data_IF_828016920033
#
_entry.id   IF_828016920033
#
_cell.length_a   1.000
_cell.length_b   1.000
_cell.length_c   1.000
_cell.angle_alpha   90.00
_cell.angle_beta   90.00
_cell.angle_gamma   90.00
#
_symmetry.space_group_name_H-M   'P 1'
#
loop_
_entity.id
_entity.type
_entity.pdbx_description
1 polymer ?
#
# COMPACT_ATOMS: atom_id res chain seq x y z
N UNK A 1 -14.56 12.98 20.55
CA UNK A 1 -14.54 13.63 19.06
C UNK A 1 -14.71 12.67 18.13
N UNK A 2 -16.03 12.10 17.89
CA UNK A 2 -17.11 12.42 16.64
C UNK A 2 -18.71 12.30 17.03
N UNK A 3 -19.28 12.72 17.76
CA UNK A 3 -20.17 12.40 18.85
C UNK A 3 -22.08 12.53 18.00
N UNK A 4 -21.60 12.96 16.48
CA UNK A 4 -23.32 12.97 15.63
C UNK A 4 -23.15 13.77 14.73
N UNK A 5 -21.70 14.53 13.88
CA UNK A 5 -21.43 14.82 12.61
C UNK A 5 -20.31 14.44 11.56
N UNK A 6 -21.16 13.70 10.55
CA UNK A 6 -20.16 12.67 9.66
C UNK A 6 -19.68 13.51 8.72
N UNK A 7 -19.87 14.85 8.47
CA UNK A 7 -20.15 14.81 7.22
C UNK A 7 -18.60 16.12 7.62
N UNK A 8 -18.50 16.35 8.34
CA UNK A 8 -17.06 17.75 9.35
C UNK A 8 -15.99 17.44 8.99
N UNK A 9 -15.81 15.88 9.01
CA UNK A 9 -14.37 15.33 8.36
C UNK A 9 -13.41 16.30 7.41
N UNK A 10 -13.89 17.01 6.25
CA UNK A 10 -13.24 17.31 5.29
C UNK A 10 -12.04 18.56 5.79
N UNK A 11 -13.46 19.28 6.95
CA UNK A 11 -13.15 20.64 7.84
C UNK A 11 -11.67 20.45 9.06
N UNK A 12 -11.33 18.95 9.43
CA UNK A 12 -10.46 18.41 9.84
C UNK A 12 -9.00 17.56 9.40
N UNK A 13 -9.02 18.03 7.70
CA UNK A 13 -7.78 17.53 6.89
C UNK A 13 -6.59 18.30 7.24
N UNK A 14 -6.82 19.43 7.58
CA UNK A 14 -5.73 20.38 7.92
C UNK A 14 -4.83 20.15 9.24
N UNK A 15 -6.28 20.05 10.22
CA UNK A 15 -5.36 19.53 11.55
C UNK A 15 -4.85 17.89 11.45
N UNK A 16 -5.21 17.08 10.84
CA UNK A 16 -4.78 15.83 10.48
C UNK A 16 -3.79 15.62 9.89
N UNK A 17 -3.42 16.76 8.56
CA UNK A 17 -2.27 16.29 8.09
C UNK A 17 -1.49 17.20 9.01
N UNK A 18 -1.44 17.82 9.81
CA UNK A 18 -0.55 18.92 10.51
C UNK A 18 0.01 17.63 11.25
N UNK A 19 -0.83 17.06 12.22
CA UNK A 19 -0.47 15.89 13.34
C UNK A 19 0.48 14.97 12.45
N UNK A 20 -0.18 14.52 10.83
CA UNK A 20 0.80 13.18 10.52
C UNK A 20 2.06 14.22 10.34
N UNK A 21 2.30 15.07 10.02
CA UNK A 21 3.55 15.89 9.30
C UNK A 21 4.24 15.82 10.70
N UNK A 22 3.75 16.36 11.79
CA UNK A 22 4.68 16.28 13.29
C UNK A 22 5.00 15.22 14.43
N UNK A 23 4.25 14.32 13.83
CA UNK A 23 4.26 12.79 14.40
C UNK A 23 5.97 12.30 13.90
N UNK A 24 6.05 11.65 14.54
CA UNK A 24 7.60 11.20 14.43
C UNK A 24 6.91 9.54 14.34
N UNK A 25 7.82 9.07 13.22
CA UNK A 25 7.52 7.99 12.51
C UNK A 25 8.02 6.28 13.03
N UNK A 26 7.67 5.95 13.40
CA UNK A 26 8.68 4.62 14.06
C UNK A 26 9.73 4.21 12.95
N UNK A 27 9.05 4.01 11.71
CA UNK A 27 10.68 3.21 10.76
C UNK A 27 11.38 4.06 10.55
N UNK A 28 11.88 5.55 10.57
CA UNK A 28 11.88 6.43 10.52
C UNK A 28 12.98 6.95 11.45
N UNK A 29 11.88 6.88 12.54
CA UNK A 29 12.82 8.11 13.73
C UNK A 29 12.79 9.33 13.50
N UNK A 30 12.55 10.17 12.95
CA UNK A 30 11.83 11.70 12.71
C UNK A 30 10.41 11.82 12.35
N UNK A 31 10.15 13.56 12.30
CA UNK A 31 9.10 13.56 11.85
C UNK A 31 9.04 13.85 10.16
N UNK A 32 8.13 13.68 9.61
CA UNK A 32 7.85 14.18 8.23
C UNK A 32 8.56 15.14 7.92
N UNK A 33 8.16 16.59 8.62
CA UNK A 33 8.23 17.56 8.72
C UNK A 33 9.33 18.01 8.46
N UNK A 34 10.25 17.56 9.37
CA UNK A 34 11.94 17.43 9.85
C UNK A 34 12.68 16.91 8.77
N UNK A 35 12.38 15.52 7.76
CA UNK A 35 13.19 15.05 7.06
C UNK A 35 12.59 16.09 5.48
N UNK A 36 11.66 16.48 5.44
CA UNK A 36 10.87 17.14 3.71
C UNK A 36 11.95 18.61 4.01
N UNK A 37 11.86 19.35 5.34
CA UNK A 37 12.01 20.96 5.26
C UNK A 37 13.23 21.07 5.92
N UNK A 38 13.58 20.47 6.70
CA UNK A 38 14.44 20.15 7.38
C UNK A 38 14.34 21.03 8.82
N UNK A 39 13.74 21.47 9.54
CA UNK A 39 12.78 22.11 10.57
C UNK A 39 11.61 21.41 10.69
N UNK A 40 11.17 21.40 12.12
CA UNK A 40 9.64 20.96 12.80
C UNK A 40 8.83 22.26 12.24
N UNK A 41 7.92 21.58 11.90
CA UNK A 41 6.76 22.54 11.96
C UNK A 41 6.15 23.16 13.28
N UNK A 42 5.68 24.51 13.45
CA UNK A 42 5.44 24.92 14.62
C UNK A 42 3.97 25.20 14.76
N UNK A 43 3.16 25.39 15.98
CA UNK A 43 1.92 25.17 16.31
C UNK A 43 1.60 26.97 15.97
N UNK A 44 0.51 27.14 16.14
CA UNK A 44 -0.01 28.67 16.56
C UNK A 44 0.33 28.98 18.08
N UNK A 45 0.88 27.98 19.13
CA UNK A 45 1.56 28.37 20.40
C UNK A 45 2.49 28.79 20.23
N UNK A 46 3.57 27.73 19.71
CA UNK A 46 5.31 28.09 19.15
C UNK A 46 5.44 29.85 18.58
N UNK A 47 4.62 30.14 18.02
CA UNK A 47 4.67 31.29 17.21
C UNK A 47 4.55 32.66 18.20
N UNK A 48 3.89 32.43 19.48
CA UNK A 48 3.16 33.12 20.18
C UNK A 48 4.39 33.20 21.54
N UNK A 49 5.07 32.27 21.49
CA UNK A 49 6.24 32.27 22.35
C UNK A 49 7.69 32.54 21.98
N UNK A 50 7.64 32.43 20.84
CA UNK A 50 9.15 32.57 20.21
C UNK A 50 9.32 33.87 19.35
N UNK A 51 8.52 35.15 19.32
CA UNK A 51 8.50 36.21 18.57
C UNK A 51 10.41 36.78 18.40
N UNK A 52 10.79 36.50 19.41
CA UNK A 52 12.68 36.61 18.93
C UNK A 52 13.54 36.08 17.94
N UNK A 53 12.50 34.78 17.98
CA UNK A 53 13.67 33.76 16.95
C UNK A 53 13.21 33.91 15.25
N UNK A 54 11.96 34.40 15.09
CA UNK A 54 11.37 35.42 13.86
C UNK A 54 12.42 36.68 13.74
N UNK A 55 12.60 37.56 14.44
CA UNK A 55 13.17 38.61 14.53
C UNK A 55 14.75 38.15 14.22
N UNK A 56 15.48 36.76 14.94
CA UNK A 56 16.91 36.48 14.75
C UNK A 56 16.99 35.88 13.29
N UNK A 57 15.70 35.28 12.80
CA UNK A 57 15.46 34.66 11.57
C UNK A 57 16.10 34.97 9.98
N UNK A 58 15.85 36.49 9.92
CA UNK A 58 16.19 37.40 8.82
C UNK A 58 17.67 37.64 8.72
N UNK A 59 18.80 37.75 9.96
CA UNK A 59 20.34 37.88 9.88
C UNK A 59 21.06 36.27 9.40
N UNK A 60 20.41 34.93 9.42
CA UNK A 60 21.08 33.81 9.43
C UNK A 60 22.34 33.48 8.69
N UNK A 61 23.02 34.42 7.64
CA UNK A 61 23.50 32.91 6.95
C UNK A 61 24.79 32.05 7.45
N UNK A 62 25.36 32.59 8.31
CA UNK A 62 26.57 31.67 9.27
C UNK A 62 26.04 30.51 9.68
N UNK A 63 24.48 30.21 10.36
CA UNK A 63 24.43 28.67 10.57
C UNK A 63 23.80 27.81 9.67
N UNK A 64 23.42 28.09 8.28
CA UNK A 64 23.16 27.63 7.77
C UNK A 64 24.15 26.16 7.48
N UNK A 65 25.20 26.00 7.39
CA UNK A 65 25.88 24.94 6.78
C UNK A 65 26.28 23.61 7.87
N UNK A 66 25.76 24.20 9.42
CA UNK A 66 25.90 23.00 10.91
C UNK A 66 24.70 22.46 10.54
N UNK A 67 23.46 23.36 10.59
CA UNK A 67 22.21 22.77 10.37
C UNK A 67 22.09 21.83 8.94
N UNK A 68 22.61 22.20 7.90
CA UNK A 68 22.31 21.30 6.77
C UNK A 68 23.10 20.21 6.83
N UNK A 69 24.54 20.39 7.55
CA UNK A 69 25.17 19.02 7.50
C UNK A 69 24.52 18.41 8.61
N UNK A 70 23.90 18.61 9.86
CA UNK A 70 23.47 17.80 10.65
C UNK A 70 22.11 16.76 9.80
N UNK A 71 21.36 17.91 8.82
CA UNK A 71 20.27 17.18 8.13
C UNK A 71 20.64 16.31 7.10
N UNK A 72 21.68 16.39 6.50
CA UNK A 72 22.18 15.50 5.96
C UNK A 72 22.67 14.09 6.47
N UNK A 73 23.33 13.93 8.01
CA UNK A 73 23.14 12.76 8.92
C UNK A 73 22.40 12.46 9.22
N UNK A 74 21.43 13.03 9.20
CA UNK A 74 19.88 12.58 10.23
C UNK A 74 19.22 12.01 8.90
N UNK A 75 19.22 12.22 7.69
CA UNK A 75 18.58 11.46 6.72
C UNK A 75 19.01 10.39 6.56
N UNK A 76 20.95 10.17 6.45
CA UNK A 76 21.54 8.81 6.51
C UNK A 76 20.99 8.17 7.52
N UNK A 77 20.88 7.98 8.81
CA UNK A 77 20.30 7.17 9.40
C UNK A 77 19.00 7.05 9.35
N UNK A 78 17.85 8.22 8.86
CA UNK A 78 16.55 7.38 9.01
C UNK A 78 16.70 6.61 7.71
N UNK A 79 17.48 6.95 7.14
CA UNK A 79 17.08 5.75 5.96
C UNK A 79 17.81 4.40 6.07
N UNK A 80 18.87 4.55 7.01
CA UNK A 80 19.52 3.18 7.91
C UNK A 80 18.65 2.37 8.80
N UNK A 81 17.85 3.25 9.45
CA UNK A 81 16.50 2.73 9.74
C UNK A 81 15.53 2.22 9.39
N UNK A 82 15.17 2.57 8.20
CA UNK A 82 14.24 2.11 6.65
C UNK A 82 14.44 1.12 6.82
N UNK A 83 15.84 0.92 6.00
CA UNK A 83 15.62 -0.50 5.79
C UNK A 83 15.65 -1.73 7.18
N UNK A 84 16.37 -1.04 8.51
CA UNK A 84 16.33 -2.44 9.64
C UNK A 84 14.75 -2.66 9.37
N UNK A 85 13.89 -1.42 9.62
CA UNK A 85 12.86 -1.82 10.20
C UNK A 85 12.18 -2.67 8.53
N UNK A 86 12.38 -2.39 7.24
CA UNK A 86 11.70 -3.24 6.00
C UNK A 86 12.31 -4.49 6.22
N UNK A 87 13.54 -4.86 6.63
CA UNK A 87 14.21 -6.33 6.81
C UNK A 87 13.18 -6.89 7.70
N UNK A 88 13.29 -6.19 9.28
CA UNK A 88 12.70 -7.51 10.19
C UNK A 88 10.88 -7.20 9.96
N UNK A 89 10.11 -6.21 9.12
CA UNK A 89 8.93 -6.29 8.43
C UNK A 89 8.89 -7.59 7.29
N UNK A 90 9.76 -8.00 6.74
CA UNK A 90 10.04 -8.65 5.18
C UNK A 90 9.88 -10.25 6.42
N UNK A 91 10.87 -10.28 7.31
CA UNK A 91 10.72 -11.63 8.22
C UNK A 91 9.91 -12.16 8.64
N UNK A 92 9.39 -10.88 9.59
CA UNK A 92 7.78 -10.84 9.90
C UNK A 92 7.03 -11.89 9.19
N UNK A 93 6.88 -10.86 7.47
CA UNK A 93 5.65 -11.42 6.62
C UNK A 93 6.20 -12.49 6.59
N UNK A 94 7.22 -13.13 5.95
CA UNK A 94 7.81 -14.32 5.34
C UNK A 94 7.35 -15.44 6.06
N UNK A 95 6.94 -15.07 7.01
CA UNK A 95 7.33 -16.32 8.75
C UNK A 95 5.68 -16.67 8.31
N UNK A 96 4.85 -16.06 7.58
CA UNK A 96 3.30 -16.70 7.48
C UNK A 96 2.94 -16.76 6.20
N UNK A 97 4.15 -16.59 5.12
CA UNK A 97 3.71 -16.69 3.48
C UNK A 97 3.63 -18.12 3.13
N UNK A 98 2.18 -17.73 2.59
CA UNK A 98 2.79 -19.63 1.54
C UNK A 98 3.20 -19.31 0.75
N UNK A 99 3.87 -21.01 0.11
CA UNK A 99 4.96 -21.22 -0.85
C UNK A 99 4.13 -20.73 -2.16
N UNK A 100 4.95 -20.75 -3.57
CA UNK A 100 4.34 -20.54 -4.95
C UNK A 100 3.75 -21.81 -4.72
N UNK A 101 2.16 -21.67 -5.39
CA UNK A 101 1.38 -23.23 -5.65
C UNK A 101 2.11 -23.43 -6.89
N UNK A 102 2.69 -22.92 -7.46
CA UNK A 102 3.86 -23.96 -8.89
C UNK A 102 2.95 -23.83 -9.89
N UNK A 103 1.99 -23.47 -10.17
CA UNK A 103 1.22 -23.54 -11.24
C UNK A 103 1.89 -23.27 -12.48
N UNK A 104 1.84 -24.46 -13.79
CA UNK A 104 2.44 -24.42 -14.88
C UNK A 104 1.65 -24.01 -16.13
N UNK A 105 2.03 -23.31 -17.30
CA UNK A 105 1.58 -22.75 -18.25
C UNK A 105 0.94 -24.41 -18.81
N UNK A 106 -0.23 -23.87 -19.59
CA UNK A 106 -1.37 -24.93 -19.97
C UNK A 106 -2.07 -25.32 -18.32
N UNK A 107 -1.91 -25.15 -17.10
CA UNK A 107 -2.52 -25.88 -15.74
C UNK A 107 -4.40 -25.28 -16.23
N UNK A 108 -5.24 -26.32 -16.14
CA UNK A 108 -6.68 -25.93 -16.16
C UNK A 108 -6.86 -24.92 -14.43
N UNK A 109 -7.12 -23.98 -14.81
CA UNK A 109 -7.68 -22.87 -13.27
C UNK A 109 -9.35 -22.42 -13.29
N UNK A 110 -9.49 -22.23 -12.01
CA UNK A 110 -10.70 -21.46 -11.94
C UNK A 110 -10.40 -20.08 -11.27
N UNK A 111 -10.75 -19.06 -11.44
CA UNK A 111 -10.45 -17.32 -11.38
C UNK A 111 -11.62 -17.41 -10.63
N UNK A 112 -11.19 -16.92 -9.49
CA UNK A 112 -12.02 -15.98 -8.32
C UNK A 112 -12.83 -14.34 -8.74
N UNK A 113 -14.15 -14.47 -9.15
CA UNK A 113 -14.84 -13.63 -9.51
C UNK A 113 -15.55 -12.40 -8.86
N UNK A 114 -15.73 -11.50 -8.85
CA UNK A 114 -15.99 -10.54 -8.09
C UNK A 114 -17.25 -9.59 -8.51
N UNK A 115 -18.27 -10.21 -9.28
CA UNK A 115 -19.50 -9.57 -9.98
C UNK A 115 -20.16 -8.83 -9.05
N UNK A 116 -20.74 -7.89 -9.45
CA UNK A 116 -21.55 -6.49 -8.29
C UNK A 116 -23.44 -6.85 -8.71
N UNK A 117 -23.89 -7.17 -8.16
CA UNK A 117 -25.60 -7.29 -8.30
C UNK A 117 -26.09 -6.24 -9.26
N UNK A 118 -26.93 -6.67 -10.03
CA UNK A 118 -27.66 -5.57 -11.12
C UNK A 118 -28.84 -6.14 -11.19
N UNK A 119 -29.47 -5.15 -10.75
CA UNK A 119 -30.86 -5.57 -10.86
C UNK A 119 -31.58 -5.37 -12.07
N UNK A 120 -31.26 -4.49 -13.28
CA UNK A 120 -31.77 -4.75 -14.36
C UNK A 120 -31.28 -5.32 -15.20
N UNK A 121 -30.60 -6.14 -14.90
CA UNK A 121 -30.04 -7.79 -15.79
C UNK A 121 -30.48 -9.11 -14.76
N UNK A 122 -31.51 -9.08 -13.36
CA UNK A 122 -31.71 -9.75 -12.81
C UNK A 122 -31.34 -10.47 -11.99
N UNK A 123 -29.67 -10.06 -12.14
CA UNK A 123 -28.36 -10.54 -11.12
C UNK A 123 -27.86 -9.86 -10.58
N UNK A 124 -28.47 -11.20 -8.99
CA UNK A 124 -27.99 -11.08 -8.05
C UNK A 124 -26.04 -11.73 -7.48
N UNK A 125 -25.30 -10.97 -7.10
CA UNK A 125 -23.84 -11.52 -6.96
C UNK A 125 -24.17 -12.01 -5.94
N UNK A 126 -24.88 -12.47 -5.12
CA UNK A 126 -24.73 -13.16 -3.57
C UNK A 126 -25.36 -14.82 -4.07
N UNK A 127 -25.89 -14.80 -5.11
CA UNK A 127 -26.12 -16.23 -5.95
C UNK A 127 -25.44 -16.83 -7.04
N UNK A 128 -24.63 -15.61 -6.97
CA UNK A 128 -23.33 -15.74 -8.12
C UNK A 128 -22.05 -17.24 -7.77
N UNK A 129 -21.58 -18.31 -8.52
CA UNK A 129 -20.63 -18.73 -8.18
C UNK A 129 -19.21 -17.65 -7.88
N UNK A 130 -18.69 -18.12 -6.84
CA UNK A 130 -17.71 -16.95 -6.30
C UNK A 130 -16.34 -17.80 -7.34
N UNK A 131 -16.53 -18.74 -8.25
CA UNK A 131 -15.24 -19.04 -8.99
C UNK A 131 -16.02 -19.27 -10.38
N UNK A 132 -15.22 -18.71 -11.36
CA UNK A 132 -15.61 -19.13 -12.96
C UNK A 132 -14.45 -19.65 -13.46
N UNK A 133 -14.92 -20.61 -14.92
CA UNK A 133 -13.20 -21.23 -15.42
C UNK A 133 -14.57 -22.45 -15.80
N UNK A 134 -13.87 -23.59 -16.22
CA UNK A 134 -12.09 -23.53 -16.42
C UNK A 134 -11.55 -22.86 -17.30
N UNK A 135 -10.87 -21.86 -17.22
CA UNK A 135 -9.73 -20.99 -17.60
C UNK A 135 -8.03 -21.95 -17.79
N UNK A 136 -7.20 -21.54 -18.83
CA UNK A 136 -6.26 -22.14 -18.87
C UNK A 136 -5.18 -21.07 -18.72
N UNK A 137 -3.85 -21.61 -17.98
CA UNK A 137 -2.46 -20.20 -17.59
C UNK A 137 -1.80 -20.41 -19.59
N UNK A 138 -1.82 -19.55 -19.86
CA UNK A 138 -0.77 -19.43 -20.81
C UNK A 138 0.52 -18.66 -20.41
N UNK A 139 0.80 -17.67 -19.30
CA UNK A 139 1.96 -17.72 -19.60
C UNK A 139 2.30 -17.31 -17.83
N UNK A 140 3.62 -17.46 -17.14
CA UNK A 140 3.85 -16.84 -15.73
C UNK A 140 4.86 -15.70 -16.02
N UNK A 141 4.41 -14.81 -15.53
CA UNK A 141 4.21 -13.59 -15.87
C UNK A 141 5.31 -13.13 -14.76
N UNK A 142 4.62 -13.36 -13.12
CA UNK A 142 6.11 -13.38 -12.06
C UNK A 142 5.34 -14.66 -11.10
N UNK A 143 6.17 -14.67 -10.06
CA UNK A 143 6.12 -15.55 -9.12
C UNK A 143 4.48 -15.56 -8.02
N UNK A 144 3.99 -14.18 -8.67
CA UNK A 144 2.46 -14.35 -7.90
C UNK A 144 1.62 -13.82 -9.28
N UNK A 145 2.14 -13.70 -10.03
CA UNK A 145 0.36 -13.30 -11.56
C UNK A 145 1.03 -13.94 -12.52
N UNK A 146 0.32 -14.60 -13.53
CA UNK A 146 -0.28 -15.38 -14.01
C UNK A 146 -1.12 -14.55 -15.14
N UNK A 147 -1.00 -14.75 -16.27
CA UNK A 147 -1.72 -14.56 -17.71
C UNK A 147 -2.86 -15.96 -18.11
N UNK A 148 -3.80 -15.68 -17.99
CA UNK A 148 -4.77 -16.72 -18.27
C UNK A 148 -5.89 -16.53 -19.79
N UNK A 149 -6.14 -17.49 -20.20
CA UNK A 149 -6.56 -17.59 -21.74
C UNK A 149 -7.99 -18.24 -21.88
N UNK A 150 -9.18 -18.31 -22.53
CA UNK A 150 -10.10 -19.06 -22.59
C UNK A 150 -10.07 -20.37 -23.37
N UNK A 151 -10.20 -21.88 -22.88
CA UNK A 151 -9.97 -22.91 -23.79
C UNK A 151 -10.68 -23.05 -24.89
N UNK A 152 -11.77 -21.57 -25.81
CA UNK A 152 -12.19 -21.63 -26.61
C UNK A 152 -10.94 -21.03 -27.40
N UNK A 153 -10.43 -19.98 -26.85
CA UNK A 153 -9.32 -19.06 -27.58
C UNK A 153 -7.89 -19.08 -26.90
N UNK A 154 -7.28 -19.88 -27.12
CA UNK A 154 -6.06 -20.04 -26.78
C UNK A 154 -5.50 -19.12 -26.71
N UNK A 155 -4.75 -18.46 -27.88
CA UNK A 155 -3.93 -17.01 -28.05
C UNK A 155 -4.31 -15.69 -27.49
N UNK A 156 -5.94 -15.56 -27.17
CA UNK A 156 -5.91 -14.63 -26.93
C UNK A 156 -6.36 -14.59 -24.52
N UNK A 157 -5.37 -13.25 -24.52
CA UNK A 157 -5.47 -13.49 -22.89
C UNK A 157 -6.68 -12.82 -22.40
N UNK A 158 -7.42 -13.50 -21.48
CA UNK A 158 -8.30 -12.69 -21.00
C UNK A 158 -7.65 -11.70 -20.15
N UNK A 159 -6.61 -11.68 -19.53
CA UNK A 159 -6.23 -11.09 -18.36
C UNK A 159 -5.05 -11.77 -17.39
N UNK A 160 -4.45 -11.00 -16.48
CA UNK A 160 -3.39 -11.10 -15.65
C UNK A 160 -3.85 -11.62 -14.21
N UNK A 161 -3.39 -12.19 -13.83
CA UNK A 161 -4.63 -12.68 -11.95
C UNK A 161 -3.38 -13.22 -11.52
N UNK A 162 -3.66 -12.57 -9.58
CA UNK A 162 -2.68 -12.98 -9.04
C UNK A 162 -3.02 -14.64 -8.44
N UNK A 163 -1.89 -15.22 -8.01
CA UNK A 163 -1.83 -16.32 -7.42
C UNK A 163 -3.33 -16.79 -6.63
N UNK A 164 -3.66 -15.45 -5.40
CA UNK A 164 -4.62 -15.91 -4.83
C UNK A 164 -6.07 -15.60 -4.97
N UNK A 165 -6.05 -15.10 -6.76
CA UNK A 165 -7.54 -15.21 -7.08
C UNK A 165 -7.64 -16.56 -7.92
N UNK A 166 -6.24 -17.51 -8.28
CA UNK A 166 -6.94 -18.70 -9.11
C UNK A 166 -6.66 -19.64 -8.39
N UNK A 167 -7.23 -20.76 -8.53
CA UNK A 167 -7.28 -22.42 -8.20
C UNK A 167 -7.08 -23.15 -9.10
N UNK A 168 -6.34 -24.26 -8.78
CA UNK A 168 -6.80 -25.27 -9.89
C UNK A 168 -7.56 -26.02 -9.91
N UNK A 169 -8.22 -26.39 -11.35
CA UNK A 169 -9.27 -26.87 -11.41
C UNK A 169 -9.11 -28.55 -12.01
N UNK A 170 -9.66 -29.17 -10.89
CA UNK A 170 -9.62 -30.60 -10.92
C UNK A 170 -10.93 -31.21 -11.06
N UNK A 171 -10.66 -31.62 -12.36
CA UNK A 171 -11.88 -32.64 -12.76
C UNK A 171 -12.74 -33.60 -11.66
N UNK A 172 -13.94 -33.37 -11.80
CA UNK A 172 -14.51 -34.44 -10.43
C UNK A 172 -14.77 -35.90 -11.55
N UNK A 173 -13.86 -36.99 -11.01
CA UNK A 173 -14.16 -38.22 -11.88
C UNK A 173 -15.63 -38.77 -11.27
N UNK A 174 -16.71 -39.11 -12.55
CA UNK A 174 -17.67 -39.43 -12.80
C UNK A 174 -18.27 -40.51 -11.77
N UNK A 175 -18.75 -40.40 -11.15
CA UNK A 175 -19.17 -41.62 -10.39
C UNK A 175 -20.42 -41.95 -11.26
N UNK A 176 -19.91 -43.57 -11.96
CA UNK A 176 -20.55 -44.79 -12.26
C UNK A 176 -21.86 -45.14 -11.57
#
# INVERSE_FOLDING_TARGET
MVKNQHNVWPTALPAIQFAINTAVCQSTGFTPAYLTFGRELRTPCDLTHDLSTVIRSENFVHEITPTLKKLANDLKIAKENVEKAQENNRLAANKKRRPDPGYKVGDLVLITTHPISNQEKNYTAKFAPRRDGPYQILNKISSTIYEVCSPEAPNTPIGKFHTSAIKKFEKRASYR
#
